data_IF_975975150350
#
_entry.id   IF_975975150350
#
_cell.length_a   1.000
_cell.length_b   1.000
_cell.length_c   1.000
_cell.angle_alpha   90.00
_cell.angle_beta   90.00
_cell.angle_gamma   90.00
#
_symmetry.space_group_name_H-M   'P 1'
#
loop_
_entity.id
_entity.type
_entity.pdbx_description
1 polymer ?
#
# COMPACT_ATOMS: atom_id res chain seq x y z
N UNK A 1 -18.37 -6.00 29.70
CA UNK A 1 -18.06 -6.94 28.96
C UNK A 1 -17.58 -7.05 27.63
N UNK A 2 -15.88 -6.51 28.13
CA UNK A 2 -15.12 -6.87 26.87
C UNK A 2 -15.11 -7.80 25.84
N UNK A 3 -15.59 -7.50 24.56
CA UNK A 3 -15.97 -8.32 23.57
C UNK A 3 -14.48 -8.62 23.19
N UNK A 4 -13.44 -9.80 23.22
CA UNK A 4 -12.18 -10.01 22.64
C UNK A 4 -11.93 -9.78 20.98
N UNK A 5 -11.33 -9.15 20.84
CA UNK A 5 -11.48 -8.31 19.28
C UNK A 5 -10.23 -9.57 19.01
N UNK A 6 -11.04 -10.52 17.73
CA UNK A 6 -10.29 -11.89 17.88
C UNK A 6 -9.71 -11.32 15.92
N UNK A 7 -8.37 -12.14 16.22
CA UNK A 7 -7.20 -11.71 14.60
C UNK A 7 -8.02 -11.64 13.40
N UNK A 8 -9.20 -12.12 13.18
CA UNK A 8 -9.62 -12.80 11.99
C UNK A 8 -10.86 -11.77 11.40
N UNK A 9 -10.98 -10.98 12.61
CA UNK A 9 -12.14 -9.38 12.19
C UNK A 9 -11.42 -8.47 11.36
N UNK A 10 -12.14 -7.89 10.26
CA UNK A 10 -11.40 -7.21 9.23
C UNK A 10 -10.99 -5.93 9.68
N UNK A 11 -10.25 -5.10 9.47
CA UNK A 11 -9.41 -3.98 10.06
C UNK A 11 -10.57 -3.07 10.30
N UNK A 12 -11.28 -2.61 9.41
CA UNK A 12 -12.76 -1.44 9.67
C UNK A 12 -13.20 -1.76 11.17
N UNK A 13 -13.99 -3.48 11.32
CA UNK A 13 -14.72 -4.34 12.28
C UNK A 13 -13.96 -3.56 13.85
N UNK A 14 -12.55 -4.07 13.63
CA UNK A 14 -11.30 -3.64 14.73
C UNK A 14 -11.73 -2.56 15.17
N UNK A 15 -11.38 -1.55 13.96
CA UNK A 15 -11.22 0.15 14.37
C UNK A 15 -12.66 0.54 14.71
N UNK A 16 -13.77 -0.17 14.38
CA UNK A 16 -15.31 0.49 14.44
C UNK A 16 -15.47 0.16 16.06
N UNK A 17 -14.95 -1.48 16.62
CA UNK A 17 -15.02 -1.59 18.23
C UNK A 17 -13.85 -0.54 18.97
N UNK A 18 -13.13 -0.23 18.50
CA UNK A 18 -11.90 0.59 19.73
C UNK A 18 -12.66 1.92 19.47
N UNK A 19 -12.77 2.95 18.25
CA UNK A 19 -13.79 4.19 18.74
C UNK A 19 -14.73 3.56 19.84
N UNK A 20 -15.65 2.78 19.44
CA UNK A 20 -16.68 2.81 20.27
C UNK A 20 -16.65 2.47 21.46
N UNK A 21 -15.48 1.69 22.03
CA UNK A 21 -15.28 1.28 23.28
C UNK A 21 -14.28 2.46 24.01
N UNK A 22 -13.53 3.64 23.41
CA UNK A 22 -13.08 4.90 23.90
C UNK A 22 -14.32 5.71 24.36
N UNK A 23 -13.81 6.11 25.91
CA UNK A 23 -14.68 6.83 26.86
C UNK A 23 -15.12 7.82 26.68
N UNK A 24 -16.35 8.37 25.99
CA UNK A 24 -16.88 9.50 25.88
C UNK A 24 -16.73 9.84 23.89
N UNK A 25 -16.51 8.73 23.76
CA UNK A 25 -17.20 8.06 22.25
C UNK A 25 -18.48 8.48 21.97
N UNK A 26 -19.35 8.83 20.66
CA UNK A 26 -20.19 8.99 20.40
C UNK A 26 -20.44 8.26 18.73
N UNK A 27 -21.19 7.25 18.63
CA UNK A 27 -21.49 7.14 17.20
C UNK A 27 -22.53 7.84 16.27
N UNK A 28 -22.34 8.71 15.48
CA UNK A 28 -23.41 10.22 15.33
C UNK A 28 -24.78 9.17 14.69
N UNK A 29 -24.42 8.13 14.21
CA UNK A 29 -25.85 7.56 13.52
C UNK A 29 -26.77 6.53 14.96
N UNK A 30 -25.97 6.53 16.11
CA UNK A 30 -27.14 6.44 17.04
C UNK A 30 -27.40 8.13 18.45
N UNK A 31 -27.00 8.87 17.78
CA UNK A 31 -27.27 10.22 18.43
C UNK A 31 -29.34 10.80 17.79
N UNK A 32 -29.80 11.13 18.55
CA UNK A 32 -30.81 11.90 18.18
C UNK A 32 -30.10 13.37 17.65
N UNK A 33 -30.83 13.47 16.34
CA UNK A 33 -30.03 14.67 15.76
C UNK A 33 -30.73 15.85 15.43
N UNK A 34 -30.47 17.29 15.55
CA UNK A 34 -31.68 18.04 14.99
C UNK A 34 -32.56 17.50 13.92
N UNK A 35 -33.15 18.35 13.62
CA UNK A 35 -34.04 18.38 12.21
C UNK A 35 -32.79 18.81 11.22
N UNK A 36 -32.75 17.68 9.68
CA UNK A 36 -31.68 18.02 8.98
C UNK A 36 -32.36 17.48 7.85
N UNK A 37 -32.69 18.90 7.57
CA UNK A 37 -33.83 19.58 5.93
C UNK A 37 -32.89 18.74 4.71
N UNK A 38 -31.53 18.63 4.77
CA UNK A 38 -31.02 18.03 3.85
C UNK A 38 -30.07 16.43 3.38
N UNK A 39 -30.94 15.87 4.69
CA UNK A 39 -30.56 14.73 4.84
C UNK A 39 -29.17 14.14 3.90
N UNK A 40 -28.02 14.59 4.19
CA UNK A 40 -27.24 14.85 3.91
C UNK A 40 -26.24 13.62 5.41
N UNK A 41 -25.03 12.99 4.31
CA UNK A 41 -24.62 11.66 5.05
C UNK A 41 -23.39 12.99 5.83
N UNK A 42 -23.81 12.20 7.28
CA UNK A 42 -22.65 12.89 8.35
C UNK A 42 -21.48 11.95 8.63
N UNK A 43 -20.56 12.22 9.35
CA UNK A 43 -19.48 11.76 9.82
C UNK A 43 -19.80 10.69 10.75
N UNK A 44 -19.09 9.82 11.03
CA UNK A 44 -18.82 8.73 11.82
C UNK A 44 -19.02 8.41 13.13
N UNK A 45 -17.82 9.31 14.10
CA UNK A 45 -17.83 9.60 15.51
C UNK A 45 -17.61 10.90 15.68
N UNK A 46 -17.89 11.26 16.99
CA UNK A 46 -17.55 12.27 17.95
C UNK A 46 -16.77 11.74 18.93
N UNK A 47 -15.29 12.56 19.31
CA UNK A 47 -14.73 12.02 20.03
C UNK A 47 -14.35 13.22 21.06
N UNK A 48 -13.04 13.21 22.23
CA UNK A 48 -12.82 13.76 23.16
C UNK A 48 -13.92 14.87 23.49
N UNK A 49 -14.79 14.85 23.80
CA UNK A 49 -15.98 15.64 24.23
C UNK A 49 -16.63 16.67 23.27
N UNK A 50 -16.62 15.73 22.38
CA UNK A 50 -17.14 16.62 20.80
C UNK A 50 -15.92 17.65 20.08
N UNK A 51 -14.75 17.30 20.73
CA UNK A 51 -13.63 18.36 20.10
C UNK A 51 -13.47 17.66 18.98
N UNK A 52 -13.47 16.64 18.54
CA UNK A 52 -12.97 15.77 17.62
C UNK A 52 -14.10 15.37 16.79
N UNK A 53 -14.39 15.41 15.62
CA UNK A 53 -15.51 15.27 14.47
C UNK A 53 -14.27 13.94 13.46
N UNK A 54 -14.94 12.51 13.37
CA UNK A 54 -14.29 11.69 12.81
C UNK A 54 -15.05 10.90 11.60
N UNK A 55 -14.75 10.95 10.61
CA UNK A 55 -15.22 10.27 9.36
C UNK A 55 -13.92 8.81 9.29
N UNK A 56 -14.50 7.54 9.09
CA UNK A 56 -13.88 6.07 8.91
C UNK A 56 -14.02 5.98 7.13
N UNK A 57 -12.90 5.73 6.58
CA UNK A 57 -12.93 5.29 5.22
C UNK A 57 -12.04 3.77 5.03
N UNK A 58 -12.37 2.76 5.02
CA UNK A 58 -12.03 1.94 4.11
C UNK A 58 -11.86 1.83 2.93
N UNK A 59 -10.01 1.51 2.21
CA UNK A 59 -10.04 1.54 0.74
C UNK A 59 -9.91 0.06 0.36
N UNK A 60 -11.72 -0.31 -0.41
CA UNK A 60 -11.81 -1.21 -0.77
C UNK A 60 -11.62 -1.79 -2.16
N UNK A 61 -11.51 -0.66 -2.90
CA UNK A 61 -11.48 -0.57 -4.37
C UNK A 61 -9.97 -0.86 -4.68
N UNK A 62 -9.39 -2.21 -5.37
CA UNK A 62 -8.22 -2.35 -5.69
C UNK A 62 -8.11 -1.91 -7.23
N UNK A 63 -7.45 -0.91 -7.20
CA UNK A 63 -6.72 -0.52 -8.71
C UNK A 63 -5.99 -1.24 -9.16
N UNK A 64 -5.44 -2.27 -9.05
CA UNK A 64 -4.89 -3.27 -9.84
C UNK A 64 -5.04 -3.37 -11.17
N UNK A 65 -6.21 -3.79 -11.73
CA UNK A 65 -6.90 -3.43 -13.13
C UNK A 65 -6.77 -2.82 -13.80
N UNK A 66 -7.14 -1.40 -13.09
CA UNK A 66 -6.58 -0.04 -13.81
C UNK A 66 -5.31 0.26 -14.01
N UNK A 67 -4.65 -0.38 -13.50
CA UNK A 67 -2.92 -0.29 -13.46
C UNK A 67 -2.30 -1.06 -14.82
N UNK A 68 -3.04 -2.40 -14.56
CA UNK A 68 -2.53 -3.39 -15.67
C UNK A 68 -3.11 -3.03 -17.06
N UNK A 69 -4.63 -2.51 -16.88
CA UNK A 69 -5.07 -2.17 -17.79
C UNK A 69 -4.22 -1.00 -19.00
N UNK A 70 -3.27 -0.13 -17.66
CA UNK A 70 -2.49 1.20 -17.98
C UNK A 70 -1.60 0.48 -18.64
N UNK A 71 -0.76 -0.59 -18.17
CA UNK A 71 0.32 -1.12 -18.35
C UNK A 71 0.39 -1.59 -19.85
N UNK A 72 -0.84 -2.28 -19.64
CA UNK A 72 -1.06 -3.24 -21.50
C UNK A 72 -1.23 -2.53 -22.78
N UNK A 73 -1.78 -1.25 -22.48
CA UNK A 73 -1.71 -0.06 -23.70
C UNK A 73 -0.29 0.13 -24.06
N UNK A 74 0.98 -0.59 -23.60
CA UNK A 74 2.46 -0.46 -23.89
C UNK A 74 3.21 -1.60 -23.84
N UNK A 75 2.39 -2.51 -23.48
CA UNK A 75 2.92 -3.96 -24.22
C UNK A 75 3.14 -4.07 -25.50
N UNK A 76 2.69 -4.19 -26.10
CA UNK A 76 3.03 -4.05 -28.48
C UNK A 76 3.78 -3.80 -28.26
N UNK A 77 4.63 -2.49 -27.61
CA UNK A 77 5.57 -1.23 -28.06
C UNK A 77 7.19 -1.78 -28.34
N UNK A 78 7.87 -1.87 -29.58
CA UNK A 78 9.04 -2.59 -29.33
C UNK A 78 10.26 -2.48 -28.34
N UNK A 79 9.95 -1.12 -27.38
CA UNK A 79 10.60 -0.81 -26.54
C UNK A 79 10.19 -1.17 -25.43
N UNK A 80 9.16 -1.94 -25.08
CA UNK A 80 8.83 -2.18 -24.00
C UNK A 80 9.46 -3.59 -23.47
N UNK A 81 10.41 -3.19 -22.33
CA UNK A 81 11.02 -4.35 -21.50
C UNK A 81 10.41 -5.56 -21.23
N UNK A 82 11.31 -6.72 -21.77
CA UNK A 82 11.07 -7.84 -21.87
C UNK A 82 11.03 -8.53 -20.10
N UNK A 83 9.98 -9.38 -19.70
CA UNK A 83 10.03 -9.93 -18.03
C UNK A 83 9.47 -10.83 -17.99
N UNK A 84 10.33 -11.87 -17.27
CA UNK A 84 9.71 -13.03 -17.07
C UNK A 84 9.23 -12.91 -15.73
N UNK A 85 7.72 -13.43 -15.12
CA UNK A 85 7.18 -13.35 -13.49
C UNK A 85 6.77 -12.17 -13.45
N UNK A 86 6.70 -11.96 -11.97
CA UNK A 86 6.87 -10.49 -11.14
C UNK A 86 7.90 -9.21 -10.97
N UNK A 87 7.88 -8.38 -11.73
CA UNK A 87 9.02 -7.07 -12.04
C UNK A 87 8.20 -5.73 -10.92
N UNK A 88 9.18 -5.00 -10.71
CA UNK A 88 8.72 -4.11 -9.98
C UNK A 88 8.52 -2.80 -11.19
N UNK A 89 7.36 -2.71 -11.17
CA UNK A 89 6.65 -1.59 -12.24
C UNK A 89 7.51 -1.00 -11.89
N UNK A 90 7.90 0.21 -11.46
CA UNK A 90 8.89 1.48 -11.50
C UNK A 90 10.70 1.07 -12.36
N UNK A 91 10.77 0.07 -11.97
CA UNK A 91 11.94 -0.62 -12.34
C UNK A 91 11.91 -0.79 -13.93
N UNK A 92 10.44 -1.25 -14.87
CA UNK A 92 10.29 -1.39 -15.75
C UNK A 92 10.75 -0.14 -16.74
N UNK A 93 10.01 0.88 -15.88
CA UNK A 93 9.52 2.28 -16.37
C UNK A 93 10.06 2.81 -16.31
N UNK A 94 11.19 2.86 -16.16
CA UNK A 94 12.64 3.92 -15.81
C UNK A 94 13.68 3.13 -17.42
N UNK A 95 13.27 2.30 -17.76
CA UNK A 95 13.99 1.93 -18.97
C UNK A 95 13.23 2.59 -20.25
N UNK A 96 11.97 2.95 -20.01
CA UNK A 96 11.35 4.29 -20.99
C UNK A 96 11.39 5.28 -21.25
N UNK A 97 11.43 5.56 -22.39
CA UNK A 97 12.12 7.23 -22.78
C UNK A 97 10.81 7.79 -21.96
N UNK A 98 9.38 7.34 -21.78
CA UNK A 98 8.17 8.08 -21.36
C UNK A 98 7.94 7.20 -20.01
N UNK A 99 8.58 6.64 -19.70
CA UNK A 99 8.39 5.92 -18.62
C UNK A 99 7.58 6.64 -16.98
N UNK A 100 7.98 8.13 -17.17
CA UNK A 100 7.85 8.67 -16.02
C UNK A 100 6.15 9.16 -16.40
N UNK A 101 6.14 9.25 -17.27
CA UNK A 101 4.49 9.78 -17.87
C UNK A 101 3.61 8.75 -17.51
N UNK A 102 4.12 7.50 -17.96
CA UNK A 102 3.10 6.11 -18.06
C UNK A 102 3.15 5.85 -15.99
N UNK A 103 3.83 6.12 -15.82
CA UNK A 103 4.22 6.11 -13.96
C UNK A 103 2.96 6.59 -13.36
N UNK A 104 3.06 8.28 -13.65
CA UNK A 104 2.33 9.18 -13.21
C UNK A 104 0.95 9.11 -13.73
N UNK A 105 0.60 8.43 -14.98
CA UNK A 105 -0.99 7.92 -14.78
C UNK A 105 -1.27 7.02 -13.92
N UNK A 106 -0.22 5.76 -13.67
CA UNK A 106 -0.90 4.42 -12.68
C UNK A 106 -0.72 5.00 -11.60
N UNK A 107 0.03 6.09 -10.79
CA UNK A 107 0.00 6.79 -9.57
C UNK A 107 -1.37 7.52 -9.45
N UNK A 108 -1.87 8.81 -10.64
CA UNK A 108 -2.92 9.04 -10.94
C UNK A 108 -4.39 8.13 -10.76
N UNK A 109 -4.48 6.79 -11.00
CA UNK A 109 -5.54 5.63 -11.22
C UNK A 109 -5.36 5.31 -9.77
N UNK A 110 -4.02 5.01 -9.43
CA UNK A 110 -4.00 5.31 -8.04
C UNK A 110 -5.06 6.07 -6.70
N UNK A 111 -4.43 6.80 -7.39
CA UNK A 111 -5.15 8.16 -6.32
C UNK A 111 -6.14 8.56 -6.47
N UNK A 112 -7.40 8.01 -7.54
CA UNK A 112 -8.68 8.24 -7.37
C UNK A 112 -9.61 7.64 -6.19
N UNK A 113 -9.53 6.61 -5.85
CA UNK A 113 -10.45 6.23 -4.46
C UNK A 113 -9.92 7.01 -3.45
N UNK A 114 -8.79 7.44 -3.16
CA UNK A 114 -8.16 8.13 -2.02
C UNK A 114 -8.70 9.33 -2.38
N UNK A 115 -8.70 10.24 -3.37
CA UNK A 115 -9.44 12.07 -3.69
C UNK A 115 -10.77 11.36 -3.30
N UNK A 116 -11.47 10.56 -3.62
CA UNK A 116 -13.03 10.60 -3.40
C UNK A 116 -13.44 10.53 -2.05
N UNK A 117 -12.35 9.43 -1.07
CA UNK A 117 -12.33 9.33 0.30
C UNK A 117 -12.51 10.73 0.31
N UNK A 118 -11.45 11.51 0.15
CA UNK A 118 -10.88 12.87 0.95
C UNK A 118 -12.09 13.71 1.03
N UNK A 119 -12.85 13.85 -0.39
CA UNK A 119 -13.76 14.47 -0.35
C UNK A 119 -14.81 14.59 0.02
N UNK A 120 -15.28 12.88 -0.21
CA UNK A 120 -16.44 12.86 1.00
C UNK A 120 -16.42 13.04 2.13
N UNK A 121 -15.09 12.56 3.09
CA UNK A 121 -15.12 13.22 3.96
C UNK A 121 -15.09 14.55 4.53
N UNK A 122 -14.74 15.64 3.63
CA UNK A 122 -14.68 16.72 3.68
C UNK A 122 -15.99 17.40 3.49
N UNK A 123 -16.89 16.76 2.99
CA UNK A 123 -18.24 17.44 2.90
C UNK A 123 -19.18 16.73 4.27
N UNK A 124 -18.98 15.21 4.54
CA UNK A 124 -19.33 14.87 6.06
C UNK A 124 -19.44 15.79 7.39
N UNK A 125 -17.83 16.09 7.48
CA UNK A 125 -17.12 16.48 8.35
C UNK A 125 -17.97 17.69 8.51
N UNK A 126 -18.06 18.56 7.59
CA UNK A 126 -18.64 20.19 7.50
C UNK A 126 -19.98 20.09 8.19
N UNK A 127 -20.89 19.52 7.19
CA UNK A 127 -21.83 19.16 7.47
C UNK A 127 -22.30 18.44 8.92
N UNK A 128 -21.51 17.86 8.90
CA UNK A 128 -21.46 17.11 10.67
C UNK A 128 -21.23 18.60 11.88
N UNK A 129 -20.14 19.51 11.36
CA UNK A 129 -20.19 20.90 12.17
C UNK A 129 -21.27 21.24 12.07
N UNK A 130 -22.03 21.97 11.25
CA UNK A 130 -23.05 22.63 10.98
C UNK A 130 -24.35 22.50 11.75
N UNK A 131 -24.66 20.81 11.00
CA UNK A 131 -25.91 20.24 12.00
C UNK A 131 -25.68 20.27 13.73
N UNK A 132 -24.53 19.97 14.09
CA UNK A 132 -24.33 19.95 15.43
C UNK A 132 -23.84 21.43 16.25
N UNK A 133 -23.66 22.00 15.16
CA UNK A 133 -22.91 23.33 16.24
C UNK A 133 -21.78 23.08 16.04
N UNK A 134 -20.81 22.23 15.56
CA UNK A 134 -19.23 22.12 16.53
C UNK A 134 -18.59 22.83 15.80
N UNK A 135 -18.27 24.22 15.30
CA UNK A 135 -17.64 24.95 14.55
C UNK A 135 -15.91 24.49 15.13
N UNK A 136 -15.96 24.42 16.40
CA UNK A 136 -13.82 24.64 16.97
C UNK A 136 -13.99 22.85 16.93
N UNK A 137 -14.30 22.09 16.03
CA UNK A 137 -14.35 20.66 16.70
C UNK A 137 -13.13 20.95 15.57
N UNK A 138 -12.26 19.52 15.77
CA UNK A 138 -11.01 18.94 14.39
C UNK A 138 -11.55 18.27 13.85
N UNK A 139 -11.72 18.75 12.31
CA UNK A 139 -12.22 17.42 11.61
C UNK A 139 -10.92 16.56 10.79
N UNK A 140 -11.21 15.09 11.51
CA UNK A 140 -10.44 14.21 11.05
C UNK A 140 -11.04 13.55 9.76
N UNK A 141 -10.31 12.70 9.45
CA UNK A 141 -10.59 11.24 8.04
C UNK A 141 -9.51 10.03 8.50
N UNK A 142 -10.10 9.38 9.00
CA UNK A 142 -9.33 7.95 9.05
C UNK A 142 -9.49 7.30 7.89
N UNK A 143 -8.12 7.24 7.45
CA UNK A 143 -8.14 5.68 6.26
C UNK A 143 -7.36 4.55 6.43
N UNK A 144 -8.32 3.30 6.19
CA UNK A 144 -7.82 2.08 6.72
C UNK A 144 -7.23 1.62 5.34
N UNK A 145 -6.31 0.60 5.07
CA UNK A 145 -6.16 -0.70 4.51
C UNK A 145 -5.84 -1.58 5.01
N UNK A 146 -6.97 -2.59 4.69
CA UNK A 146 -6.45 -4.08 5.23
C UNK A 146 -5.19 -4.65 3.97
N UNK A 147 -6.24 -5.02 3.01
CA UNK A 147 -5.39 -5.74 2.11
C UNK A 147 -4.68 -5.24 0.91
N UNK A 148 -5.10 -3.74 0.33
CA UNK A 148 -4.63 -3.88 -0.69
C UNK A 148 -3.23 -3.47 -1.15
N UNK A 149 -2.48 -4.12 -1.50
CA UNK A 149 -1.10 -4.65 -1.48
C UNK A 149 -0.34 -3.28 -2.62
N UNK A 150 -1.08 -2.98 -3.65
CA UNK A 150 -0.52 -2.13 -4.50
C UNK A 150 -0.72 -0.50 -4.05
N UNK A 151 -1.54 -0.26 -3.01
CA UNK A 151 -1.69 0.99 -2.94
C UNK A 151 -0.64 1.18 -1.41
N UNK A 152 0.59 1.96 -1.81
CA UNK A 152 1.59 2.04 -1.39
C UNK A 152 1.68 3.37 -0.15
N UNK A 153 2.13 3.31 1.28
CA UNK A 153 1.09 3.75 2.09
C UNK A 153 2.05 5.41 1.72
N UNK A 154 3.36 5.37 0.82
CA UNK A 154 4.13 6.70 0.88
C UNK A 154 3.44 7.05 -0.67
N UNK A 155 2.63 6.90 -1.58
CA UNK A 155 2.03 7.16 -2.64
C UNK A 155 0.99 7.62 -1.97
N UNK A 156 0.42 6.90 -1.68
CA UNK A 156 -1.14 7.36 -0.50
C UNK A 156 -1.24 8.47 0.20
N UNK A 157 0.29 8.95 1.41
CA UNK A 157 0.26 9.63 1.69
C UNK A 157 0.41 10.77 1.26
N UNK A 158 1.59 10.77 -0.12
CA UNK A 158 2.02 11.68 -0.51
C UNK A 158 0.63 12.71 -1.12
N UNK A 159 -0.03 11.77 -1.46
CA UNK A 159 -1.88 12.27 -2.45
C UNK A 159 -2.64 13.02 -1.53
N UNK A 160 -2.47 12.28 -0.40
CA UNK A 160 -3.49 13.17 0.26
C UNK A 160 -2.72 14.47 1.20
N UNK A 161 -1.50 14.62 1.27
CA UNK A 161 -1.06 15.54 1.63
C UNK A 161 -1.15 16.78 0.70
N UNK A 162 -1.04 15.94 -0.77
CA UNK A 162 -0.79 17.04 -1.52
C UNK A 162 -2.32 17.56 -1.84
N UNK A 163 -3.48 17.01 -1.62
CA UNK A 163 -5.59 17.19 -1.73
C UNK A 163 -5.01 17.82 -0.93
N UNK A 164 -4.76 18.05 0.53
CA UNK A 164 -4.87 19.07 1.97
C UNK A 164 -4.36 20.36 1.44
N UNK A 165 -3.32 20.53 0.91
CA UNK A 165 -2.73 21.76 0.15
C UNK A 165 -3.15 22.30 -0.99
N UNK A 166 -4.01 21.64 -1.20
CA UNK A 166 -4.79 22.53 -2.78
C UNK A 166 -5.30 23.94 -2.20
N UNK A 167 -5.12 24.39 -2.98
CA UNK A 167 -6.42 25.83 -3.25
C UNK A 167 -7.49 25.07 -3.39
N UNK A 168 -8.52 25.63 -3.06
CA UNK A 168 -9.93 25.52 -3.23
C UNK A 168 -10.36 25.93 -4.38
N UNK A 169 -10.88 25.10 -5.49
CA UNK A 169 -11.51 25.49 -6.43
C UNK A 169 -12.71 25.62 -6.70
N UNK A 170 -13.43 26.42 -6.67
CA UNK A 170 -15.12 26.57 -7.11
C UNK A 170 -15.58 26.89 -5.64
N UNK A 171 -17.32 26.74 -5.86
CA UNK A 171 -18.39 27.48 -4.90
C UNK A 171 -18.12 26.20 -3.56
N UNK A 172 -17.65 25.26 -3.63
CA UNK A 172 -17.29 24.45 -2.80
C UNK A 172 -17.52 25.05 -1.03
N UNK A 173 -18.81 24.48 -0.17
CA UNK A 173 -19.13 24.94 1.15
C UNK A 173 -18.58 24.02 1.59
N UNK A 174 -17.87 22.81 1.49
CA UNK A 174 -17.14 22.03 2.68
C UNK A 174 -15.90 22.46 3.27
N UNK A 175 -15.42 22.43 4.18
CA UNK A 175 -14.59 22.75 4.73
C UNK A 175 -13.02 21.58 4.48
N UNK A 176 -12.14 21.97 4.80
CA UNK A 176 -10.49 21.18 4.78
C UNK A 176 -10.95 20.55 5.81
N UNK A 177 -10.24 19.25 5.55
CA UNK A 177 -10.02 18.25 7.04
C UNK A 177 -8.58 18.76 7.62
N UNK A 178 -8.57 19.11 8.82
CA UNK A 178 -7.71 19.65 9.96
C UNK A 178 -6.57 18.73 9.37
N UNK A 179 -6.93 17.47 9.87
CA UNK A 179 -6.00 15.77 9.78
C UNK A 179 -6.77 14.97 8.79
N UNK A 180 -5.33 13.70 8.57
CA UNK A 180 -5.86 12.76 8.45
C UNK A 180 -4.64 11.50 8.94
N UNK A 181 -5.72 10.75 9.51
CA UNK A 181 -4.92 9.35 9.94
C UNK A 181 -4.82 8.38 9.40
N UNK A 182 -3.88 7.67 8.69
CA UNK A 182 -3.60 6.66 7.21
C UNK A 182 -3.05 5.65 8.41
N UNK A 183 -3.76 4.21 8.49
CA UNK A 183 -3.21 2.77 9.00
C UNK A 183 -3.36 1.76 7.75
N UNK A 184 -2.89 1.50 7.43
CA UNK A 184 -2.19 0.27 6.66
C UNK A 184 -1.90 -1.05 6.95
N UNK A 185 -2.75 -1.99 7.15
CA UNK A 185 -2.17 -3.40 7.59
C UNK A 185 -1.62 -4.33 6.55
N UNK A 186 -2.06 -3.69 4.95
CA UNK A 186 -1.37 -4.78 3.99
C UNK A 186 -0.03 -4.28 4.13
N UNK A 187 0.57 -3.43 4.60
CA UNK A 187 1.91 -3.11 4.52
C UNK A 187 3.01 -3.33 5.53
N UNK A 188 4.03 -3.75 5.66
CA UNK A 188 5.14 -3.52 6.89
C UNK A 188 6.31 -3.10 6.49
N UNK A 189 6.84 -2.54 7.38
CA UNK A 189 7.85 -1.47 7.48
C UNK A 189 9.11 -1.95 8.11
N UNK A 190 8.82 -3.03 9.17
CA UNK A 190 10.24 -3.97 9.19
C UNK A 190 9.16 -4.65 10.67
N UNK A 191 10.16 -5.41 11.52
CA UNK A 191 9.58 -6.02 12.36
C UNK A 191 10.67 -5.37 13.89
N UNK A 192 9.47 -5.25 14.50
CA UNK A 192 9.74 -4.99 15.98
C UNK A 192 9.23 -6.28 16.97
N UNK A 193 10.18 -6.42 17.68
CA UNK A 193 10.69 -7.19 19.16
C UNK A 193 9.82 -8.64 18.32
N UNK A 194 9.73 -9.40 17.12
CA UNK A 194 9.86 -10.41 16.62
C UNK A 194 8.47 -10.04 15.43
N UNK A 195 7.88 -8.86 16.12
CA UNK A 195 6.54 -8.91 15.42
C UNK A 195 6.40 -7.74 13.55
N UNK A 196 5.62 -7.94 13.15
CA UNK A 196 5.50 -6.76 12.02
C UNK A 196 4.71 -5.43 12.50
N UNK A 197 6.25 -4.83 11.91
CA UNK A 197 5.35 -3.61 12.22
C UNK A 197 4.70 -3.00 10.96
N UNK A 198 3.44 -2.32 11.24
CA UNK A 198 2.69 -1.52 10.36
C UNK A 198 2.54 -0.52 9.82
N UNK A 199 2.63 0.22 9.35
CA UNK A 199 2.92 1.93 9.15
C UNK A 199 1.80 2.68 9.33
N UNK A 200 1.57 3.59 10.29
CA UNK A 200 0.62 4.14 10.64
C UNK A 200 1.01 6.28 11.02
N UNK A 201 0.44 6.78 10.09
CA UNK A 201 0.83 8.08 9.60
C UNK A 201 -0.20 9.26 10.07
N UNK A 202 0.02 10.55 10.80
CA UNK A 202 -0.98 11.49 10.30
C UNK A 202 -0.36 12.93 9.83
N UNK A 203 -1.44 12.99 8.83
CA UNK A 203 -1.03 13.93 8.09
C UNK A 203 -1.81 14.91 8.38
N UNK A 204 -0.82 16.38 8.67
CA UNK A 204 -1.80 17.21 8.80
C UNK A 204 -1.99 18.61 7.69
N UNK A 205 -3.24 18.98 8.41
CA UNK A 205 -3.90 20.08 7.18
C UNK A 205 -3.11 21.38 7.86
N UNK A 206 -4.42 22.34 7.60
CA UNK A 206 -4.18 23.59 8.40
C UNK A 206 -4.68 23.63 9.57
N UNK A 207 -5.15 22.80 10.48
CA UNK A 207 -5.76 22.17 11.94
C UNK A 207 -4.60 22.11 12.36
N UNK A 208 -3.12 22.04 11.98
CA UNK A 208 -2.06 21.92 13.34
C UNK A 208 -1.72 22.93 13.98
N UNK A 209 -2.41 23.89 13.68
CA UNK A 209 -1.84 25.36 14.19
C UNK A 209 -3.13 25.91 15.30
N UNK A 210 -4.31 25.55 14.28
CA UNK A 210 -5.47 25.47 15.18
C UNK A 210 -5.89 24.53 16.35
N UNK A 211 -5.41 23.37 15.95
CA UNK A 211 -5.16 22.21 17.31
C UNK A 211 -4.11 21.68 17.86
N UNK A 212 -3.13 22.66 18.12
CA UNK A 212 -1.89 22.33 19.02
C UNK A 212 -2.13 21.24 19.48
N UNK A 213 -2.53 20.45 20.41
CA UNK A 213 -2.88 19.68 21.21
C UNK A 213 -3.63 18.07 20.91
N UNK A 214 -3.76 18.43 19.10
CA UNK A 214 -4.38 16.93 18.42
C UNK A 214 -3.26 16.03 18.28
N UNK A 215 -1.90 16.12 17.80
CA UNK A 215 -0.65 15.84 17.88
C UNK A 215 -0.47 14.71 19.38
N UNK A 216 -0.71 15.11 20.58
CA UNK A 216 -0.95 14.27 21.40
C UNK A 216 -2.17 13.44 21.50
N UNK A 217 -2.89 14.04 21.26
CA UNK A 217 -4.13 13.33 21.13
C UNK A 217 -4.16 11.77 20.31
N UNK A 218 -3.55 12.12 19.13
CA UNK A 218 -3.56 10.96 18.28
C UNK A 218 -2.46 10.33 18.67
N UNK A 219 -1.20 10.43 19.30
CA UNK A 219 -0.71 9.40 19.61
C UNK A 219 -0.91 8.87 21.08
N UNK A 220 -2.26 9.43 21.57
CA UNK A 220 -2.57 8.68 22.84
C UNK A 220 -3.19 7.21 22.05
N UNK A 221 -4.50 8.24 20.85
CA UNK A 221 -5.44 6.60 20.57
C UNK A 221 -3.81 5.84 19.46
N UNK A 222 -2.95 6.17 18.90
CA UNK A 222 -2.29 5.12 18.35
C UNK A 222 -1.67 4.17 19.54
N UNK A 223 -1.34 4.61 20.64
CA UNK A 223 -0.98 3.59 21.70
C UNK A 223 -2.05 2.69 22.12
N UNK A 224 -3.25 3.54 22.38
CA UNK A 224 -4.43 2.67 22.14
C UNK A 224 -4.53 2.07 21.62
N UNK A 225 -4.78 2.11 20.56
CA UNK A 225 -5.52 1.16 19.15
C UNK A 225 -4.21 -0.05 19.42
N UNK A 226 -2.81 -0.01 19.34
CA UNK A 226 -1.83 -1.11 19.27
C UNK A 226 -2.02 -1.83 20.66
N UNK A 227 -2.06 -1.18 21.71
CA UNK A 227 -2.52 -1.87 22.91
C UNK A 227 -3.82 -3.08 22.77
N UNK A 228 -4.45 -2.23 22.24
CA UNK A 228 -6.36 -3.63 21.50
C UNK A 228 -5.97 -4.42 20.62
N UNK A 229 -4.93 -4.45 19.97
CA UNK A 229 -4.76 -5.40 19.16
C UNK A 229 -3.25 -6.25 19.44
N UNK A 230 -3.15 -6.03 20.87
CA UNK A 230 -2.10 -6.79 20.78
C UNK A 230 -0.87 -6.50 21.11
N UNK A 231 -0.75 -4.97 20.46
CA UNK A 231 0.88 -4.77 20.26
C UNK A 231 0.97 -3.51 21.13
N UNK A 232 2.20 -2.96 20.28
CA UNK A 232 2.77 -1.86 21.02
C UNK A 232 3.02 -0.69 19.88
N UNK A 233 3.00 0.70 20.01
CA UNK A 233 2.95 1.92 19.43
C UNK A 233 4.74 2.14 19.56
N UNK A 234 5.61 1.87 18.06
CA UNK A 234 7.05 2.48 18.21
C UNK A 234 6.66 4.07 17.73
N UNK A 235 6.92 5.40 17.97
CA UNK A 235 7.17 6.00 17.71
C UNK A 235 8.51 6.34 16.47
N UNK A 236 8.44 6.36 14.99
CA UNK A 236 10.07 6.35 14.22
C UNK A 236 9.81 7.88 13.85
N UNK A 237 10.81 8.61 13.83
CA UNK A 237 11.10 9.83 12.64
C UNK A 237 12.09 9.32 11.89
N UNK A 238 11.11 9.37 10.93
CA UNK A 238 12.38 9.03 9.36
C UNK A 238 12.67 10.37 9.14
N UNK A 239 14.11 11.61 8.90
CA UNK A 239 14.24 11.96 8.64
C UNK A 239 13.48 12.55 7.19
N UNK A 240 13.40 11.09 5.85
CA UNK A 240 13.21 11.10 4.85
C UNK A 240 12.00 10.03 4.16
N UNK A 241 10.77 10.43 4.28
CA UNK A 241 10.26 9.08 4.50
C UNK A 241 9.92 8.62 3.12
N UNK A 242 10.53 9.13 2.16
CA UNK A 242 10.09 8.23 0.53
C UNK A 242 11.97 7.07 0.86
N UNK A 243 12.80 7.50 1.75
CA UNK A 243 13.83 6.17 2.17
C UNK A 243 13.11 5.06 2.59
N UNK A 244 12.01 5.36 3.59
CA UNK A 244 11.01 4.00 3.89
C UNK A 244 10.59 2.91 3.23
N UNK A 245 11.43 1.95 3.09
CA UNK A 245 10.60 0.98 2.35
C UNK A 245 9.40 0.27 2.89
N UNK A 246 8.29 0.19 2.32
CA UNK A 246 7.01 -0.70 2.59
C UNK A 246 7.47 -1.89 1.48
N UNK A 247 6.91 -2.95 2.30
CA UNK A 247 6.29 -4.86 1.67
C UNK A 247 5.30 -4.33 2.27
N UNK A 248 3.98 -4.92 1.09
CA UNK A 248 3.18 -5.83 1.32
C UNK A 248 3.18 -6.75 2.13
N UNK A 249 1.96 -6.92 3.04
CA UNK A 249 1.98 -8.19 3.88
C UNK A 249 1.29 -9.25 3.02
N UNK A 250 2.58 -10.03 3.00
CA UNK A 250 2.27 -11.42 2.36
C UNK A 250 0.97 -11.96 3.16
N UNK A 251 0.00 -12.43 2.61
CA UNK A 251 -1.01 -13.05 2.74
C UNK A 251 -0.30 -14.57 3.54
N UNK A 252 -0.59 -14.81 4.56
CA UNK A 252 -0.77 -15.57 5.43
C UNK A 252 -1.50 -16.83 4.83
N UNK A 253 -1.61 -17.28 3.61
CA UNK A 253 -1.98 -18.34 3.36
C UNK A 253 -2.36 -19.62 4.97
N UNK A 254 -3.24 -19.87 5.00
CA UNK A 254 -3.15 -20.65 6.37
C UNK A 254 -3.30 -22.27 5.60
N UNK A 255 -1.93 -22.65 5.30
CA UNK A 255 -1.46 -24.09 5.05
C UNK A 255 -0.93 -24.10 4.34
N UNK A 256 0.59 -24.44 4.50
CA UNK A 256 1.96 -24.49 3.40
C UNK A 256 1.10 -25.62 2.36
N UNK A 257 1.16 -25.70 1.33
CA UNK A 257 1.22 -26.59 0.13
C UNK A 257 2.21 -27.36 0.38
N UNK A 258 1.38 -28.94 1.15
CA UNK A 258 2.31 -30.19 1.00
C UNK A 258 3.98 -30.16 0.45
N UNK A 259 3.48 -29.91 -0.99
CA UNK A 259 4.47 -29.57 -1.44
C UNK A 259 4.76 -28.41 -2.39
N UNK A 260 5.51 -27.69 -2.53
CA UNK A 260 5.64 -26.27 -3.60
C UNK A 260 6.00 -26.46 -5.13
N UNK A 261 5.04 -26.58 -5.64
CA UNK A 261 5.76 -26.16 -7.37
C UNK A 261 7.44 -25.73 -7.31
N UNK A 262 8.02 -26.82 -7.95
CA UNK A 262 9.57 -27.01 -8.00
C UNK A 262 9.95 -25.86 -7.98
N UNK A 263 9.76 -24.83 -9.56
CA UNK A 263 10.06 -23.03 -9.95
C UNK A 263 10.23 -22.65 -8.47
N UNK A 264 8.44 -22.47 -7.20
CA UNK A 264 8.37 -21.49 -6.39
C UNK A 264 9.56 -22.21 -5.49
N UNK A 265 10.23 -23.33 -5.16
CA UNK A 265 10.75 -24.08 -4.53
C UNK A 265 12.40 -22.99 -4.96
N UNK A 266 12.28 -23.41 -6.03
CA UNK A 266 13.65 -22.13 -6.53
C UNK A 266 14.12 -20.87 -5.82
N UNK A 267 12.83 -20.54 -6.37
CA UNK A 267 12.69 -19.01 -6.06
C UNK A 267 12.81 -18.54 -4.66
N UNK A 268 12.27 -19.51 -3.82
CA UNK A 268 12.82 -19.33 -2.30
C UNK A 268 14.14 -19.69 -1.57
N UNK A 269 14.30 -20.74 -2.64
CA UNK A 269 16.01 -20.56 -2.10
C UNK A 269 17.02 -19.46 -2.78
N UNK A 270 16.71 -18.88 -3.70
CA UNK A 270 17.48 -17.73 -4.43
C UNK A 270 17.15 -16.52 -3.26
N UNK A 271 15.97 -16.32 -2.87
CA UNK A 271 15.70 -15.43 -2.18
C UNK A 271 16.36 -15.23 -0.38
N UNK A 272 16.69 -16.80 -0.26
CA UNK A 272 16.79 -16.93 1.00
C UNK A 272 18.60 -16.90 0.98
N UNK A 273 19.45 -17.02 -0.18
CA UNK A 273 20.47 -17.05 -0.30
C UNK A 273 21.25 -16.47 -1.88
N UNK A 274 20.92 -14.85 -1.79
CA UNK A 274 20.46 -14.54 -3.32
C UNK A 274 22.43 -14.64 -3.77
N UNK A 275 22.95 -15.53 -4.37
CA UNK A 275 24.70 -15.43 -4.66
C UNK A 275 24.90 -14.70 -5.73
N UNK A 276 23.82 -14.71 -6.55
CA UNK A 276 23.84 -13.92 -8.05
C UNK A 276 24.37 -12.35 -7.73
N UNK A 277 23.93 -11.58 -6.17
CA UNK A 277 23.74 -10.12 -5.95
C UNK A 277 24.95 -9.39 -6.10
N UNK A 278 26.30 -10.17 -5.87
CA UNK A 278 27.14 -9.42 -6.17
C UNK A 278 27.57 -9.27 -7.25
N UNK A 279 27.34 -10.09 -8.52
CA UNK A 279 27.61 -9.61 -9.58
C UNK A 279 27.41 -8.65 -10.13
N UNK A 280 28.45 -7.80 -11.30
CA UNK A 280 27.87 -6.91 -11.91
C UNK A 280 26.88 -7.30 -13.16
N UNK A 281 26.40 -6.24 -13.42
CA UNK A 281 24.95 -6.08 -14.33
C UNK A 281 25.70 -7.05 -15.69
N UNK A 282 26.74 -6.80 -16.44
CA UNK A 282 27.23 -7.42 -17.68
C UNK A 282 27.55 -8.59 -17.30
N UNK A 283 28.39 -9.03 -15.74
CA UNK A 283 28.53 -10.13 -15.45
C UNK A 283 27.17 -11.16 -15.61
N UNK A 284 25.98 -10.74 -14.55
CA UNK A 284 25.00 -11.66 -14.86
C UNK A 284 24.36 -11.56 -16.16
N UNK A 285 24.66 -10.53 -17.23
CA UNK A 285 23.63 -10.98 -18.73
C UNK A 285 24.69 -12.12 -18.88
N UNK A 286 26.16 -11.43 -18.94
CA UNK A 286 27.00 -12.61 -19.72
C UNK A 286 26.85 -14.34 -18.92
N UNK A 287 26.22 -14.63 -17.82
CA UNK A 287 25.99 -15.65 -16.66
C UNK A 287 24.31 -16.07 -17.91
N UNK A 288 23.64 -15.22 -17.67
CA UNK A 288 22.27 -15.32 -18.22
C UNK A 288 22.15 -15.87 -20.01
N UNK A 289 23.50 -15.43 -20.69
CA UNK A 289 23.48 -15.72 -21.91
C UNK A 289 24.15 -17.65 -21.64
N UNK A 290 25.29 -17.93 -21.09
CA UNK A 290 25.74 -19.16 -20.99
C UNK A 290 24.29 -19.74 -20.69
N UNK A 291 23.27 -19.32 -19.46
CA UNK A 291 22.38 -20.85 -19.04
C UNK A 291 21.43 -20.79 -20.29
N UNK A 292 21.44 -20.17 -20.99
CA UNK A 292 20.58 -19.49 -22.23
C UNK A 292 20.71 -20.66 -23.46
N UNK A 293 21.90 -20.76 -23.59
CA UNK A 293 22.92 -21.40 -24.06
C UNK A 293 22.98 -23.20 -24.24
N UNK A 294 22.85 -23.10 -22.55
CA UNK A 294 22.94 -24.50 -22.48
C UNK A 294 21.47 -25.25 -22.26
N UNK A 295 20.25 -24.09 -22.29
CA UNK A 295 19.13 -24.61 -22.07
C UNK A 295 18.64 -24.83 -23.50
N UNK A 296 18.41 -23.53 -24.52
CA UNK A 296 18.08 -23.76 -25.79
C UNK A 296 17.97 -24.69 -26.44
N UNK A 297 18.91 -25.21 -26.53
CA UNK A 297 18.89 -27.02 -27.66
C UNK A 297 18.33 -27.83 -27.12
N UNK A 298 17.74 -27.64 -25.60
CA UNK A 298 17.02 -28.57 -25.17
C UNK A 298 15.73 -28.33 -25.57
N UNK A 299 14.94 -27.28 -26.14
CA UNK A 299 13.52 -26.96 -26.81
C UNK A 299 13.37 -26.78 -27.65
N UNK A 300 14.65 -26.58 -28.61
CA UNK A 300 14.31 -26.48 -29.85
C UNK A 300 14.03 -28.05 -30.50
N UNK A 301 13.12 -27.34 -32.06
CA UNK A 301 12.44 -28.96 -32.65
C UNK A 301 14.34 -29.92 -33.35
N UNK A 302 14.29 -30.87 -33.42
CA UNK A 302 15.27 -31.86 -33.58
C UNK A 302 16.56 -31.66 -32.83
N UNK A 303 16.52 -31.12 -31.33
CA UNK A 303 17.60 -31.14 -30.30
C UNK A 303 17.60 -32.15 -29.39
N UNK A 304 18.24 -32.26 -28.31
CA UNK A 304 18.53 -33.64 -27.83
C UNK A 304 17.19 -33.80 -27.23
N UNK A 305 16.50 -32.80 -26.80
CA UNK A 305 14.94 -33.09 -26.26
C UNK A 305 15.22 -33.26 -24.51
N UNK A 306 13.87 -33.32 -23.59
CA UNK A 306 14.50 -33.14 -22.29
C UNK A 306 15.02 -34.31 -21.73
N UNK A 307 16.58 -33.46 -21.25
CA UNK A 307 17.41 -34.71 -20.38
C UNK A 307 16.89 -34.26 -19.14
N UNK A 308 16.72 -34.74 -17.95
CA UNK A 308 16.48 -33.94 -16.25
C UNK A 308 17.75 -33.59 -15.90
N UNK A 309 18.60 -34.36 -16.11
CA UNK A 309 19.85 -34.30 -15.27
C UNK A 309 20.81 -32.66 -16.13
N UNK A 310 20.73 -32.81 -16.78
CA UNK A 310 20.84 -31.46 -17.68
C UNK A 310 20.23 -30.28 -17.71
N UNK A 311 18.41 -30.65 -17.80
CA UNK A 311 17.68 -29.51 -18.00
C UNK A 311 17.33 -29.45 -16.91
N UNK A 312 17.33 -29.79 -15.48
CA UNK A 312 16.73 -29.60 -14.17
C UNK A 312 17.42 -28.47 -13.45
N UNK A 313 19.01 -28.19 -13.44
CA UNK A 313 20.25 -27.77 -13.06
C UNK A 313 19.87 -26.21 -13.30
N UNK A 314 19.85 -26.45 -14.98
CA UNK A 314 19.99 -24.99 -15.91
C UNK A 314 18.76 -24.50 -15.20
N UNK A 315 17.82 -25.09 -15.36
CA UNK A 315 16.10 -24.33 -15.45
C UNK A 315 16.17 -24.05 -13.59
N UNK A 316 16.73 -24.38 -12.74
CA UNK A 316 16.94 -23.82 -11.46
C UNK A 316 18.14 -22.60 -11.72
N UNK A 317 18.93 -22.53 -12.15
CA UNK A 317 20.13 -21.69 -12.58
C UNK A 317 19.30 -20.25 -13.51
N UNK A 318 18.64 -20.65 -14.19
CA UNK A 318 17.65 -19.95 -15.02
C UNK A 318 16.62 -18.93 -14.09
N UNK A 319 15.94 -19.77 -13.29
CA UNK A 319 15.12 -19.13 -12.22
C UNK A 319 15.79 -18.33 -11.20
N UNK A 320 16.89 -18.76 -11.09
CA UNK A 320 17.47 -17.80 -10.10
C UNK A 320 17.93 -16.18 -10.42
N UNK A 321 18.30 -16.52 -12.22
CA UNK A 321 18.69 -15.25 -12.97
C UNK A 321 17.81 -14.63 -12.96
N UNK A 322 16.46 -15.07 -13.33
CA UNK A 322 14.90 -14.28 -13.92
C UNK A 322 14.39 -13.59 -12.83
N UNK A 323 14.93 -13.84 -11.10
CA UNK A 323 14.75 -13.72 -9.90
C UNK A 323 15.53 -12.32 -9.91
N UNK A 324 17.18 -12.43 -10.17
CA UNK A 324 18.12 -11.39 -9.79
C UNK A 324 17.73 -10.25 -11.17
N UNK A 325 17.76 -11.03 -12.09
CA UNK A 325 17.20 -9.87 -13.42
C UNK A 325 15.48 -8.79 -12.51
N UNK A 326 15.17 -9.62 -12.40
CA UNK A 326 13.52 -8.94 -11.77
C UNK A 326 13.81 -7.99 -10.59
N UNK A 327 14.82 -8.05 -9.43
CA UNK A 327 15.26 -7.54 -8.34
C UNK A 327 16.12 -6.46 -9.42
N UNK A 328 16.63 -5.98 -9.82
CA UNK A 328 17.30 -5.13 -10.56
C UNK A 328 16.84 -4.46 -11.26
N UNK A 329 15.57 -5.03 -12.44
CA UNK A 329 15.02 -3.96 -13.20
C UNK A 329 15.13 -4.07 -14.35
N UNK A 330 16.47 -5.21 -14.51
CA UNK A 330 17.11 -5.38 -16.47
C UNK A 330 16.38 -6.12 -17.03
N UNK A 331 16.69 -5.17 -18.44
CA UNK A 331 15.56 -5.87 -19.57
C UNK A 331 15.92 -7.15 -20.51
N UNK A 332 16.06 -8.40 -20.30
CA UNK A 332 16.22 -9.55 -20.58
C UNK A 332 16.42 -9.73 -22.29
N UNK A 333 16.28 -8.42 -22.76
CA UNK A 333 16.86 -8.25 -24.33
C UNK A 333 18.27 -7.52 -24.23
N UNK A 334 18.34 -7.24 -23.33
CA UNK A 334 20.19 -6.42 -22.94
C UNK A 334 21.23 -7.82 -22.89
N UNK A 335 20.41 -9.40 -22.67
CA UNK A 335 20.98 -10.72 -23.08
C UNK A 335 22.51 -10.92 -24.10
N UNK A 336 22.83 -10.73 -24.33
CA UNK A 336 24.05 -10.98 -25.74
C UNK A 336 23.32 -12.27 -26.56
N UNK A 337 23.06 -12.03 -27.51
CA UNK A 337 22.77 -13.25 -28.78
C UNK A 337 23.81 -13.75 -29.22
N UNK A 338 24.32 -14.98 -28.62
CA UNK A 338 25.18 -15.54 -29.19
C UNK A 338 25.00 -16.64 -31.24
#
# INVERSE_FOLDING_TARGET
MSASIGPSDSLELRFTRFLEGLPGAEAIDRLVLPDDPQRRRKADYLLEGRKVIVELKTLTDDPSPKVEATADKHRHRDDWPMFYGTADVRKVLDNLPDGEAIYAKMVNALGRSVEAAVRSAEEQVTHTRHVLGLSDAAGVLVILNDSIGILDPYVVGHRVAHLMRRPRTGNSEAEKLDFVWLLFESHVVGTVHGRPAVPCFLINGEGKDRFPWFERFHRALVRQWAHANGGISVAGHAPDPSKIKFAPKKETTATPPKQLPRHEWWRRQYHAQPYLRPLSDAELLAKGADILCRLMPHFLKGGPGYVPEVVNPSMEEFTHFIEEMNYRGIDMRRIPKH
#
